data_IF_645484801823
#
_entry.id   IF_645484801823
#
_cell.length_a   1.000
_cell.length_b   1.000
_cell.length_c   1.000
_cell.angle_alpha   90.00
_cell.angle_beta   90.00
_cell.angle_gamma   90.00
#
_symmetry.space_group_name_H-M   'P 1'
#
loop_
_entity.id
_entity.type
_entity.pdbx_description
1 polymer ?
#
# COMPACT_ATOMS: atom_id res chain seq x y z
N UNK A 1 -72.51 43.93 -36.10
CA UNK A 1 -72.71 42.86 -35.16
C UNK A 1 -71.09 42.44 -35.45
N UNK A 2 -70.21 41.94 -34.34
CA UNK A 2 -68.92 41.39 -34.57
C UNK A 2 -67.54 42.11 -34.63
N UNK A 3 -67.10 42.76 -33.45
CA UNK A 3 -65.67 43.39 -33.48
C UNK A 3 -64.73 41.89 -33.39
N UNK A 4 -64.81 41.59 -34.62
CA UNK A 4 -63.65 40.05 -34.56
C UNK A 4 -62.35 41.11 -34.66
N UNK A 5 -61.27 41.34 -33.06
CA UNK A 5 -60.21 41.55 -32.80
C UNK A 5 -59.30 40.78 -33.34
N UNK A 6 -58.58 40.93 -34.45
CA UNK A 6 -57.31 40.20 -34.72
C UNK A 6 -56.52 39.82 -33.51
N UNK A 7 -56.33 38.15 -33.87
CA UNK A 7 -55.53 38.24 -32.55
C UNK A 7 -54.18 37.91 -33.25
N UNK A 8 -53.18 38.81 -32.75
CA UNK A 8 -51.71 38.92 -32.74
C UNK A 8 -51.30 37.72 -32.66
N UNK A 9 -50.47 36.86 -33.26
CA UNK A 9 -50.14 35.84 -33.57
C UNK A 9 -48.59 35.87 -32.18
N UNK A 10 -48.77 35.16 -31.31
CA UNK A 10 -47.84 35.20 -30.63
C UNK A 10 -46.36 34.28 -30.55
N UNK A 11 -45.83 35.36 -30.98
CA UNK A 11 -44.37 34.60 -31.84
C UNK A 11 -43.50 33.99 -30.13
N UNK A 12 -43.64 32.70 -29.65
CA UNK A 12 -42.59 32.46 -28.79
C UNK A 12 -41.52 32.51 -29.29
N UNK A 13 -40.46 32.43 -28.03
CA UNK A 13 -39.38 33.07 -28.55
C UNK A 13 -38.06 31.75 -28.57
N UNK A 14 -37.63 31.51 -29.88
CA UNK A 14 -36.69 30.52 -29.78
C UNK A 14 -36.16 29.56 -28.90
N UNK A 15 -36.26 28.57 -28.80
CA UNK A 15 -35.72 27.70 -27.23
C UNK A 15 -34.59 28.25 -27.51
N UNK A 16 -34.14 29.60 -26.04
CA UNK A 16 -32.24 29.30 -26.00
C UNK A 16 -30.99 28.27 -25.71
N UNK A 17 -30.67 28.25 -26.65
CA UNK A 17 -29.73 27.38 -27.45
C UNK A 17 -28.89 26.90 -26.39
N UNK A 18 -28.64 26.08 -25.45
CA UNK A 18 -27.86 25.73 -24.46
C UNK A 18 -25.84 25.75 -25.00
N UNK A 19 -25.95 26.43 -25.63
CA UNK A 19 -24.69 26.70 -26.13
C UNK A 19 -23.78 27.68 -26.36
N UNK A 20 -22.65 27.40 -26.15
CA UNK A 20 -21.92 26.96 -24.99
C UNK A 20 -21.86 27.25 -23.87
N UNK A 21 -21.30 26.02 -23.35
CA UNK A 21 -21.12 26.42 -21.69
C UNK A 21 -20.02 27.69 -21.77
N UNK A 22 -20.82 28.12 -21.05
CA UNK A 22 -19.57 29.53 -20.78
C UNK A 22 -18.43 29.45 -19.84
N UNK A 23 -17.03 29.66 -20.75
CA UNK A 23 -15.73 29.23 -20.42
C UNK A 23 -15.16 29.02 -18.79
N UNK A 24 -16.36 29.33 -17.91
CA UNK A 24 -16.10 29.24 -16.58
C UNK A 24 -16.83 27.35 -16.62
N UNK A 25 -17.62 26.68 -16.53
CA UNK A 25 -17.89 25.17 -16.82
C UNK A 25 -16.10 24.82 -16.52
N UNK A 26 -15.33 25.08 -17.86
CA UNK A 26 -14.49 23.95 -18.19
C UNK A 26 -13.38 24.32 -17.35
N UNK A 27 -13.30 26.09 -16.57
CA UNK A 27 -12.56 26.09 -15.49
C UNK A 27 -13.31 25.13 -14.06
N UNK A 28 -14.67 24.93 -14.00
CA UNK A 28 -14.51 24.13 -13.19
C UNK A 28 -14.54 22.45 -12.95
N UNK A 29 -14.76 22.32 -14.24
CA UNK A 29 -14.39 20.56 -14.76
C UNK A 29 -12.68 20.30 -14.66
N UNK A 30 -12.02 21.39 -15.26
CA UNK A 30 -10.40 21.47 -14.39
C UNK A 30 -10.35 21.12 -13.26
N UNK A 31 -11.07 21.98 -12.39
CA UNK A 31 -11.02 22.01 -11.12
C UNK A 31 -10.74 21.38 -10.13
N UNK A 32 -12.12 20.62 -10.58
CA UNK A 32 -12.92 18.76 -10.19
C UNK A 32 -11.72 17.99 -10.44
N UNK A 33 -11.25 17.58 -11.75
CA UNK A 33 -10.15 16.85 -12.12
C UNK A 33 -9.23 17.39 -11.33
N UNK A 34 -8.56 18.10 -11.02
CA UNK A 34 -7.46 18.35 -10.45
C UNK A 34 -7.59 17.80 -8.81
N UNK A 35 -8.80 18.29 -8.50
CA UNK A 35 -8.99 17.52 -7.14
C UNK A 35 -8.87 15.98 -7.23
N UNK A 36 -9.54 15.84 -7.61
CA UNK A 36 -9.79 14.42 -7.79
C UNK A 36 -8.48 13.79 -7.84
N UNK A 37 -7.35 14.16 -8.73
CA UNK A 37 -6.28 13.80 -8.71
C UNK A 37 -5.06 14.01 -7.32
N UNK A 38 -5.60 15.30 -7.13
CA UNK A 38 -5.11 15.92 -5.66
C UNK A 38 -5.27 15.13 -4.49
N UNK A 39 -6.43 14.53 -4.39
CA UNK A 39 -6.97 13.40 -3.18
C UNK A 39 -6.72 12.25 -3.60
N UNK A 40 -6.73 11.70 -4.52
CA UNK A 40 -6.08 10.01 -4.97
C UNK A 40 -4.51 10.52 -4.35
N UNK A 41 -4.21 11.39 -4.92
CA UNK A 41 -2.71 11.47 -4.27
C UNK A 41 -2.53 11.17 -2.74
N UNK A 42 -3.29 12.61 -2.10
CA UNK A 42 -2.89 12.84 -0.61
C UNK A 42 -3.93 11.02 0.06
N UNK A 43 -4.63 10.68 -0.73
CA UNK A 43 -5.19 8.94 0.01
C UNK A 43 -4.06 8.11 -0.14
N UNK A 44 -3.05 8.11 -1.18
CA UNK A 44 -2.08 7.20 -1.44
C UNK A 44 -1.15 7.46 -0.36
N UNK A 45 -0.67 8.79 -0.39
CA UNK A 45 0.21 9.23 0.92
C UNK A 45 -0.07 8.73 2.25
N UNK A 46 -1.34 9.23 2.47
CA UNK A 46 -1.65 8.79 4.22
C UNK A 46 -1.96 7.54 4.45
N UNK A 47 -2.08 6.47 3.46
CA UNK A 47 -2.08 5.32 3.16
C UNK A 47 -0.75 4.14 3.77
N UNK A 48 0.23 5.16 3.16
CA UNK A 48 1.47 4.30 2.88
C UNK A 48 1.99 4.59 4.70
N UNK A 49 1.50 6.03 5.29
CA UNK A 49 2.40 6.53 6.58
C UNK A 49 1.27 5.65 7.73
N UNK A 50 0.45 5.75 7.79
CA UNK A 50 -0.37 5.03 8.66
C UNK A 50 -0.06 3.08 8.33
N UNK A 51 0.02 2.67 7.18
CA UNK A 51 0.52 1.43 7.08
C UNK A 51 1.76 1.04 8.06
N UNK A 52 2.95 2.16 7.74
CA UNK A 52 4.05 1.83 8.57
C UNK A 52 4.12 1.55 9.66
N UNK A 53 3.22 2.54 10.38
CA UNK A 53 3.11 2.62 11.69
C UNK A 53 2.22 0.84 12.04
N UNK A 54 1.17 0.30 11.58
CA UNK A 54 0.71 -0.53 11.75
C UNK A 54 1.56 -1.67 11.80
N UNK A 55 2.51 -1.68 11.09
CA UNK A 55 3.56 -2.75 10.63
C UNK A 55 4.92 -2.61 11.30
N UNK A 56 5.29 -1.81 11.95
CA UNK A 56 5.97 -1.86 12.33
C UNK A 56 5.34 -1.94 14.61
N UNK A 57 4.30 -1.84 14.91
CA UNK A 57 3.07 -2.02 15.70
C UNK A 57 3.18 -3.57 16.05
N UNK A 58 2.79 -3.99 14.27
CA UNK A 58 3.19 -5.73 14.85
C UNK A 58 4.44 -6.35 15.00
N UNK A 59 5.69 -5.98 14.35
CA UNK A 59 6.64 -6.42 14.68
C UNK A 59 6.47 -5.94 16.22
N UNK A 60 6.74 -4.97 16.85
CA UNK A 60 6.43 -4.81 18.16
C UNK A 60 6.25 -5.83 19.12
N UNK A 61 5.09 -6.11 18.76
CA UNK A 61 4.11 -7.64 19.08
C UNK A 61 4.52 -8.61 18.81
N UNK A 62 4.99 -8.63 18.44
CA UNK A 62 6.11 -10.08 17.64
C UNK A 62 7.61 -10.29 18.94
N UNK A 63 8.22 -8.73 18.70
CA UNK A 63 9.22 -9.04 19.97
C UNK A 63 8.68 -8.87 21.67
N UNK A 64 7.64 -8.40 21.61
CA UNK A 64 7.18 -8.38 23.25
C UNK A 64 6.75 -9.99 23.46
N UNK A 65 6.05 -10.74 22.18
CA UNK A 65 5.48 -12.14 22.97
C UNK A 65 7.08 -13.12 23.02
N UNK A 66 7.89 -12.34 22.20
CA UNK A 66 9.16 -13.61 22.20
C UNK A 66 9.64 -13.39 23.56
N UNK A 67 9.31 -12.10 24.36
CA UNK A 67 10.27 -11.58 25.66
C UNK A 67 9.65 -12.57 26.42
N UNK A 68 7.81 -12.53 26.43
CA UNK A 68 7.32 -13.82 27.24
C UNK A 68 7.41 -15.25 26.75
N UNK A 69 7.72 -15.94 25.88
CA UNK A 69 7.80 -16.90 25.68
C UNK A 69 8.88 -17.69 25.75
N UNK A 70 9.86 -16.87 25.32
CA UNK A 70 11.76 -17.18 24.84
C UNK A 70 11.69 -17.87 23.94
N UNK A 71 10.17 -18.20 23.33
CA UNK A 71 10.21 -19.36 22.07
C UNK A 71 10.74 -19.09 20.67
N UNK A 72 11.78 -18.83 20.69
CA UNK A 72 12.78 -18.55 18.99
C UNK A 72 11.92 -19.01 17.96
N UNK A 73 11.69 -20.52 17.98
CA UNK A 73 10.62 -21.07 16.66
C UNK A 73 9.82 -20.66 16.53
N UNK A 74 8.78 -20.02 17.51
CA UNK A 74 7.53 -19.26 17.19
C UNK A 74 8.04 -17.66 16.72
N UNK A 75 9.17 -16.76 17.29
CA UNK A 75 9.34 -15.44 16.62
C UNK A 75 9.58 -15.86 15.34
N UNK A 76 10.34 -16.82 14.96
CA UNK A 76 10.74 -17.02 13.45
C UNK A 76 9.41 -17.18 12.36
N UNK A 77 8.77 -18.08 12.72
CA UNK A 77 7.33 -18.32 12.61
C UNK A 77 6.45 -16.97 12.58
N UNK A 78 6.38 -16.35 13.59
CA UNK A 78 5.63 -14.88 13.25
C UNK A 78 6.27 -13.74 12.46
N UNK A 79 7.68 -13.85 12.45
CA UNK A 79 8.73 -12.77 11.52
C UNK A 79 7.97 -13.08 9.95
N UNK A 80 8.25 -14.22 9.83
CA UNK A 80 7.99 -14.98 8.35
C UNK A 80 6.65 -14.83 7.76
N UNK A 81 5.35 -15.09 8.89
CA UNK A 81 4.20 -14.34 8.25
C UNK A 81 4.15 -13.28 8.30
N UNK A 82 4.65 -12.54 9.47
CA UNK A 82 4.61 -10.82 9.26
C UNK A 82 5.20 -10.45 8.00
N UNK A 83 6.40 -10.73 7.38
CA UNK A 83 7.07 -10.30 6.24
C UNK A 83 6.27 -10.87 4.90
N UNK A 84 6.10 -12.34 4.89
CA UNK A 84 4.85 -12.60 3.66
C UNK A 84 3.97 -11.27 3.90
N UNK A 85 3.20 -11.48 4.74
CA UNK A 85 1.50 -10.63 5.05
C UNK A 85 1.83 -8.79 4.51
N UNK A 86 3.35 -8.56 4.40
CA UNK A 86 3.55 -7.18 4.08
C UNK A 86 4.06 -7.28 2.91
N UNK A 87 4.45 -8.25 2.29
CA UNK A 87 4.72 -8.24 0.78
C UNK A 87 3.42 -8.05 0.02
N UNK A 88 2.69 -8.86 0.22
CA UNK A 88 1.18 -9.19 -0.12
C UNK A 88 0.18 -8.12 -0.02
N UNK A 89 0.58 -6.92 0.64
CA UNK A 89 -0.26 -5.71 1.06
C UNK A 89 0.24 -5.18 -0.16
N UNK A 90 1.22 -4.92 -0.41
CA UNK A 90 2.21 -3.69 -1.66
C UNK A 90 2.36 -4.36 -3.06
N UNK A 91 2.02 -6.06 -3.40
CA UNK A 91 2.70 -6.42 -4.31
C UNK A 91 1.45 -7.52 -4.92
N UNK A 92 1.05 -7.98 -6.21
CA UNK A 92 0.08 -9.17 -6.77
C UNK A 92 0.26 -9.80 -5.85
N UNK A 93 -0.43 -10.68 -5.64
CA UNK A 93 -0.37 -12.36 -5.08
C UNK A 93 0.45 -13.24 -6.02
N UNK A 94 0.23 -13.08 -7.41
CA UNK A 94 0.97 -13.75 -8.00
C UNK A 94 2.44 -13.46 -8.23
N UNK A 95 2.66 -12.45 -7.68
CA UNK A 95 4.47 -12.04 -7.84
C UNK A 95 5.17 -12.74 -6.36
N UNK A 96 4.44 -12.61 -5.39
CA UNK A 96 4.77 -12.74 -4.32
C UNK A 96 4.44 -14.23 -3.75
N UNK A 97 3.10 -15.26 -3.65
CA UNK A 97 3.04 -16.37 -3.00
C UNK A 97 3.50 -17.31 -3.85
N UNK A 98 4.23 -17.54 -4.93
CA UNK A 98 5.24 -18.15 -5.12
C UNK A 98 6.00 -18.62 -4.93
N UNK A 99 6.96 -17.07 -3.99
CA UNK A 99 8.26 -17.51 -3.40
C UNK A 99 8.29 -18.07 -2.43
N UNK A 100 9.48 -19.12 -2.45
CA UNK A 100 9.39 -20.14 -1.46
C UNK A 100 10.91 -20.13 -1.44
N UNK A 101 11.33 -20.84 -0.48
CA UNK A 101 13.28 -20.97 0.10
C UNK A 101 13.86 -19.72 -0.57
N UNK A 102 15.09 -19.92 -0.91
CA UNK A 102 16.11 -19.23 -1.39
C UNK A 102 15.45 -18.18 -2.29
N UNK A 103 14.43 -18.81 -3.22
CA UNK A 103 13.78 -17.55 -4.19
C UNK A 103 13.54 -16.34 -2.98
N UNK A 104 12.56 -16.49 -2.09
CA UNK A 104 12.03 -15.96 -1.43
C UNK A 104 13.14 -15.14 -0.39
N UNK A 105 14.27 -15.34 -0.04
CA UNK A 105 15.41 -14.82 0.47
C UNK A 105 15.70 -13.92 -0.26
N UNK A 106 16.22 -14.05 -1.48
CA UNK A 106 16.88 -13.04 -2.36
C UNK A 106 15.46 -11.94 -2.66
N UNK A 107 14.42 -12.30 -2.94
CA UNK A 107 13.37 -11.10 -2.98
C UNK A 107 13.45 -10.50 -1.78
N UNK A 108 13.84 -10.64 -0.34
CA UNK A 108 14.04 -10.01 0.72
C UNK A 108 15.36 -9.05 0.11
N UNK A 109 16.08 -9.40 -0.03
CA UNK A 109 17.71 -8.92 -0.14
C UNK A 109 17.99 -7.77 -1.30
N UNK A 110 16.30 -7.57 -2.20
CA UNK A 110 16.27 -6.43 -2.81
C UNK A 110 16.30 -5.48 -2.38
N UNK A 111 16.01 -5.36 -0.74
CA UNK A 111 16.04 -4.13 -0.46
C UNK A 111 16.53 -3.63 0.90
N UNK A 112 17.73 -4.83 0.51
CA UNK A 112 18.86 -3.97 1.55
C UNK A 112 20.30 -4.42 1.09
N UNK A 113 21.35 -3.70 1.66
CA UNK A 113 22.48 -3.84 1.09
C UNK A 113 23.09 -5.22 1.95
N UNK A 114 23.89 -5.98 0.99
CA UNK A 114 24.96 -6.89 1.71
C UNK A 114 23.88 -8.36 1.88
N UNK A 115 22.63 -8.71 1.31
CA UNK A 115 21.96 -10.15 1.52
C UNK A 115 21.73 -10.31 2.58
N UNK A 116 21.55 -9.81 3.75
CA UNK A 116 21.69 -10.65 4.89
C UNK A 116 20.48 -11.58 4.88
N UNK A 117 19.34 -11.60 4.29
CA UNK A 117 18.55 -12.65 4.18
C UNK A 117 19.42 -14.58 3.65
N UNK A 118 19.91 -14.26 2.31
CA UNK A 118 20.45 -14.70 2.00
C UNK A 118 21.67 -15.36 2.49
N UNK A 119 22.65 -14.81 2.70
CA UNK A 119 24.00 -14.83 3.59
C UNK A 119 24.33 -14.78 4.86
N UNK A 120 22.96 -14.58 5.64
CA UNK A 120 23.34 -14.40 7.10
C UNK A 120 22.36 -14.93 8.02
N UNK A 121 21.90 -14.20 9.13
CA UNK A 121 21.24 -14.49 9.98
C UNK A 121 19.72 -15.06 9.62
N UNK A 122 19.33 -14.22 8.41
CA UNK A 122 18.06 -13.94 7.77
C UNK A 122 17.66 -15.56 7.30
N UNK A 123 18.70 -16.31 6.82
CA UNK A 123 18.43 -17.89 6.43
C UNK A 123 16.99 -18.30 6.39
N UNK A 124 17.30 -18.79 8.21
CA UNK A 124 15.98 -19.28 8.75
C UNK A 124 14.93 -18.61 8.65
N UNK A 125 14.33 -17.71 8.04
CA UNK A 125 12.97 -17.57 7.24
C UNK A 125 13.07 -17.94 6.33
N UNK A 126 13.93 -18.82 5.24
CA UNK A 126 13.24 -19.69 4.39
C UNK A 126 12.93 -20.84 4.58
N UNK A 127 13.20 -21.10 5.96
CA UNK A 127 12.70 -22.82 6.48
C UNK A 127 11.78 -22.45 7.28
N UNK A 128 10.54 -21.76 7.38
CA UNK A 128 9.44 -22.21 8.26
C UNK A 128 8.70 -23.28 7.49
N UNK A 129 7.68 -24.23 8.70
CA UNK A 129 7.88 -24.12 10.28
C UNK A 129 8.31 -25.70 10.73
N UNK A 130 9.36 -26.47 9.50
CA UNK A 130 9.78 -27.57 9.88
C UNK A 130 10.97 -27.52 10.53
N UNK A 131 12.12 -26.76 10.52
CA UNK A 131 13.09 -26.86 11.58
C UNK A 131 12.51 -26.76 13.17
N UNK A 132 12.76 -28.23 13.64
CA UNK A 132 12.67 -28.44 15.53
C UNK A 132 12.88 -27.51 16.19
N UNK A 133 14.04 -27.21 16.03
CA UNK A 133 15.23 -26.48 16.25
C UNK A 133 16.00 -25.37 16.03
N UNK A 134 15.83 -23.95 16.26
CA UNK A 134 16.57 -23.03 15.36
C UNK A 134 16.85 -22.12 16.43
N UNK A 135 18.41 -21.83 16.64
CA UNK A 135 19.41 -21.28 17.40
C UNK A 135 19.77 -19.76 16.27
N UNK A 136 19.12 -19.06 17.14
CA UNK A 136 19.23 -17.39 16.33
C UNK A 136 19.33 -16.56 17.44
N UNK A 137 20.23 -15.81 16.74
CA UNK A 137 20.25 -14.44 17.70
C UNK A 137 19.01 -13.10 17.27
N UNK A 138 18.04 -13.88 18.27
CA UNK A 138 16.41 -13.25 18.01
C UNK A 138 16.41 -11.77 18.09
N UNK A 139 17.42 -10.69 19.25
CA UNK A 139 17.77 -9.43 18.95
C UNK A 139 18.27 -8.98 17.69
N UNK A 140 19.18 -9.47 16.86
CA UNK A 140 19.73 -9.63 15.85
C UNK A 140 18.62 -9.55 14.51
N UNK A 141 17.70 -10.37 14.64
CA UNK A 141 17.16 -11.54 13.71
C UNK A 141 16.11 -9.65 13.48
N UNK A 142 15.26 -9.46 14.86
CA UNK A 142 14.10 -8.61 15.33
C UNK A 142 14.88 -7.35 14.30
N UNK A 143 15.82 -6.70 14.10
CA UNK A 143 16.87 -5.66 14.24
C UNK A 143 17.01 -5.63 12.32
N UNK A 144 17.23 -7.19 11.84
CA UNK A 144 17.40 -6.78 10.19
C UNK A 144 15.78 -7.14 9.88
N UNK A 145 14.83 -7.91 10.63
CA UNK A 145 13.37 -8.03 9.92
C UNK A 145 12.82 -6.17 10.23
N UNK A 146 13.40 -5.21 11.22
CA UNK A 146 12.97 -3.73 11.31
C UNK A 146 13.34 -3.17 10.58
N UNK A 147 14.77 -2.99 10.03
CA UNK A 147 15.47 -2.69 9.13
C UNK A 147 14.77 -2.85 7.97
N UNK A 148 14.52 -3.72 7.24
CA UNK A 148 14.28 -3.83 6.12
C UNK A 148 12.69 -3.46 5.96
N UNK A 149 11.92 -3.70 6.74
CA UNK A 149 10.75 -3.10 7.07
C UNK A 149 10.44 -1.38 6.47
N UNK A 150 11.59 -0.72 7.55
CA UNK A 150 11.41 0.25 7.49
C UNK A 150 12.01 0.71 5.83
N UNK A 151 12.98 0.44 4.84
CA UNK A 151 13.80 0.27 3.90
C UNK A 151 12.52 0.06 2.82
N UNK A 152 12.19 -1.34 2.73
CA UNK A 152 11.09 -1.73 1.83
C UNK A 152 10.01 -0.82 1.94
N UNK A 153 8.93 -0.47 3.03
CA UNK A 153 8.41 0.78 2.96
C UNK A 153 8.63 2.20 2.44
N UNK A 154 9.98 2.89 2.78
CA UNK A 154 10.45 4.02 1.89
C UNK A 154 10.67 3.64 0.60
N UNK A 155 11.13 2.29 0.28
CA UNK A 155 11.24 2.57 -1.50
C UNK A 155 9.85 2.28 -2.10
N UNK A 156 8.72 1.85 -1.43
CA UNK A 156 7.75 2.15 -1.80
C UNK A 156 6.68 3.56 -2.11
N UNK A 157 7.43 4.17 -1.01
CA UNK A 157 6.64 5.72 -1.16
C UNK A 157 7.44 6.64 -2.12
N UNK A 158 8.43 6.23 -2.48
CA UNK A 158 9.28 6.71 -3.38
C UNK A 158 8.81 6.56 -4.82
N UNK A 159 8.12 5.47 -5.12
CA UNK A 159 8.03 4.73 -6.45
C UNK A 159 6.96 5.09 -6.10
N UNK A 160 5.74 5.86 -5.41
CA UNK A 160 4.28 5.94 -5.87
C UNK A 160 4.03 7.77 -6.30
#
# INVERSE_FOLDING_TARGET
MSTELALHDIHLPEPISWFPPALGWWVLFGFIIVAIIAGFWWWQYYRSQYLQRFVLQALESVATQYQQTQDTQQLVIALSRLLRRVCLSYYPRQQVAGLTGDAWLQFLDQFLTNKPFTDGIGRVLASSPYQAHVEVDAPALLDLCRAWLRAFVKQKMMKA
#
